data_IF_183644927333
#
_entry.id   IF_183644927333
#
_cell.length_a   1.000
_cell.length_b   1.000
_cell.length_c   1.000
_cell.angle_alpha   90.00
_cell.angle_beta   90.00
_cell.angle_gamma   90.00
#
_symmetry.space_group_name_H-M   'P 1'
#
loop_
_entity.id
_entity.type
_entity.pdbx_description
1 polymer ?
#
# COMPACT_ATOMS: atom_id res chain seq x y z
N UNK A 1 -18.53 -7.70 7.78
CA UNK A 1 -17.17 -8.15 8.84
C UNK A 1 -16.25 -8.65 7.68
N UNK A 2 -15.23 -7.86 7.76
CA UNK A 2 -13.98 -7.95 7.26
C UNK A 2 -13.35 -9.10 7.30
N UNK A 3 -13.64 -10.46 6.29
CA UNK A 3 -12.67 -11.59 6.85
C UNK A 3 -12.06 -11.18 6.17
N UNK A 4 -10.64 -11.44 7.16
CA UNK A 4 -9.23 -11.31 6.83
C UNK A 4 -9.12 -12.84 6.73
N UNK A 5 -8.76 -13.51 5.61
CA UNK A 5 -8.04 -14.31 5.23
C UNK A 5 -6.75 -13.98 5.61
N UNK A 6 -5.65 -14.69 5.79
CA UNK A 6 -4.59 -14.07 6.07
C UNK A 6 -4.08 -14.75 5.48
N UNK A 7 -4.00 -14.90 4.22
CA UNK A 7 -3.81 -15.42 3.71
C UNK A 7 -1.57 -15.17 3.38
N UNK A 8 -0.68 -15.89 3.91
CA UNK A 8 0.61 -15.48 3.63
C UNK A 8 0.98 -15.38 2.15
N UNK A 9 0.11 -16.23 1.47
CA UNK A 9 0.63 -15.51 -0.01
C UNK A 9 0.02 -14.22 -0.67
N UNK A 10 0.90 -12.99 -0.48
CA UNK A 10 0.06 -12.29 -0.97
C UNK A 10 -0.01 -12.43 -1.99
N UNK A 11 -1.39 -11.31 -2.66
CA UNK A 11 -2.13 -11.92 -3.59
C UNK A 11 -1.70 -11.07 -4.86
N UNK A 12 -1.23 -9.95 -3.87
CA UNK A 12 -0.55 -8.90 -5.10
C UNK A 12 1.00 -8.46 -4.69
N UNK A 13 1.45 -8.66 -5.78
CA UNK A 13 2.98 -8.52 -5.23
C UNK A 13 3.64 -6.83 -6.59
N UNK A 14 4.61 -6.62 -6.03
CA UNK A 14 4.92 -5.03 -7.09
C UNK A 14 5.46 -5.53 -7.85
N UNK A 15 5.49 -6.36 -8.79
CA UNK A 15 6.10 -6.90 -10.33
C UNK A 15 4.33 -6.60 -10.97
N UNK A 16 2.84 -7.33 -9.91
CA UNK A 16 2.30 -7.44 -10.81
C UNK A 16 1.47 -6.64 -10.83
N UNK A 17 1.99 -5.40 -9.66
CA UNK A 17 1.32 -3.84 -9.76
C UNK A 17 1.71 -3.02 -11.11
N UNK A 18 2.92 -3.19 -10.88
CA UNK A 18 3.91 -2.80 -11.80
C UNK A 18 3.01 -2.94 -13.61
N UNK A 19 2.95 -4.20 -13.83
CA UNK A 19 2.01 -4.59 -14.79
C UNK A 19 0.45 -4.24 -15.16
N UNK A 20 0.11 -4.32 -13.70
CA UNK A 20 -1.20 -3.86 -13.74
C UNK A 20 -1.59 -2.37 -13.88
N UNK A 21 -0.56 -1.45 -13.71
CA UNK A 21 -0.89 -0.05 -13.64
C UNK A 21 0.04 0.35 -14.95
N UNK A 22 1.09 -0.50 -15.93
CA UNK A 22 1.53 0.07 -16.65
C UNK A 22 2.94 1.11 -16.47
N UNK A 23 3.36 0.44 -15.36
CA UNK A 23 4.62 1.29 -15.10
C UNK A 23 5.63 0.42 -14.19
N UNK A 24 6.77 1.43 -13.81
CA UNK A 24 7.81 0.38 -13.25
C UNK A 24 7.40 -0.11 -11.78
N UNK A 25 9.13 -0.80 -12.05
CA UNK A 25 8.72 -1.88 -10.54
C UNK A 25 9.31 -0.55 -9.66
N UNK A 26 10.29 -0.03 -9.70
CA UNK A 26 10.55 1.26 -9.08
C UNK A 26 9.35 2.30 -8.63
N UNK A 27 8.68 2.55 -9.14
CA UNK A 27 7.55 3.36 -9.00
C UNK A 27 6.47 2.49 -8.05
N UNK A 28 6.50 0.97 -7.80
CA UNK A 28 5.51 0.56 -7.50
C UNK A 28 6.53 0.35 -6.15
N UNK A 29 7.60 0.25 -5.83
CA UNK A 29 8.25 -0.05 -4.71
C UNK A 29 8.18 1.31 -4.08
N UNK A 30 8.39 2.58 -4.68
CA UNK A 30 8.10 4.19 -3.63
C UNK A 30 7.02 4.17 -3.15
N UNK A 31 6.12 3.83 -4.10
CA UNK A 31 4.70 3.90 -3.39
C UNK A 31 4.44 2.88 -2.23
N UNK A 32 4.86 1.61 -2.34
CA UNK A 32 4.90 0.42 -1.52
C UNK A 32 5.78 0.74 -0.11
N UNK A 33 7.05 1.09 -0.46
CA UNK A 33 7.40 1.97 0.99
C UNK A 33 6.83 2.70 1.49
N UNK A 34 6.10 3.49 1.01
CA UNK A 34 5.21 5.19 1.09
C UNK A 34 4.03 4.48 2.43
N UNK A 35 3.54 3.09 1.68
CA UNK A 35 2.73 2.54 2.44
C UNK A 35 2.98 1.67 3.78
N UNK A 36 4.01 1.32 3.48
CA UNK A 36 4.26 0.05 4.64
C UNK A 36 4.81 0.99 5.91
N UNK A 37 5.72 2.56 5.62
CA UNK A 37 5.46 3.27 6.22
C UNK A 37 4.27 3.83 7.56
N UNK A 38 3.42 4.16 6.71
CA UNK A 38 2.07 4.39 7.04
C UNK A 38 1.06 3.66 8.24
N UNK A 39 1.42 2.42 7.01
CA UNK A 39 0.50 1.42 7.99
C UNK A 39 1.22 0.88 9.40
N UNK A 40 2.44 1.03 9.67
CA UNK A 40 2.82 0.39 10.58
C UNK A 40 3.05 1.52 11.56
N UNK A 41 2.28 2.62 10.97
CA UNK A 41 1.92 3.50 12.90
C UNK A 41 0.87 3.04 12.93
N UNK A 42 -0.05 2.06 12.67
CA UNK A 42 -1.16 1.30 13.02
C UNK A 42 -1.06 0.09 13.31
N UNK A 43 -0.17 -0.75 13.35
CA UNK A 43 0.22 -2.42 13.72
C UNK A 43 1.83 -2.12 13.42
N UNK A 44 2.37 -2.94 14.05
CA UNK A 44 3.23 -2.83 14.64
C UNK A 44 4.53 -4.05 13.88
N UNK A 45 3.72 -4.54 13.24
CA UNK A 45 4.13 -5.87 12.08
C UNK A 45 4.39 -5.61 10.66
N UNK A 46 5.41 -5.68 10.07
CA UNK A 46 5.84 -4.96 9.04
C UNK A 46 5.58 -6.21 8.08
N UNK A 47 5.61 -7.00 8.51
CA UNK A 47 4.50 -8.03 7.77
C UNK A 47 3.03 -7.81 7.29
N UNK A 48 2.38 -7.07 8.24
CA UNK A 48 1.00 -7.20 7.98
C UNK A 48 1.11 -5.54 7.36
N UNK A 49 1.70 -5.03 7.70
CA UNK A 49 1.75 -3.31 6.93
C UNK A 49 1.80 -3.77 5.14
N UNK A 50 2.91 -4.43 4.73
CA UNK A 50 3.35 -4.42 3.56
C UNK A 50 2.00 -5.46 3.30
N UNK A 51 1.44 -6.20 3.47
CA UNK A 51 -0.12 -6.97 2.86
C UNK A 51 -0.97 -5.86 2.72
N UNK A 52 -0.92 -4.84 3.81
CA UNK A 52 -1.98 -4.20 3.93
C UNK A 52 -1.61 -3.06 2.79
N UNK A 53 -0.43 -2.51 2.38
CA UNK A 53 -0.55 -1.52 1.96
C UNK A 53 -0.38 -2.15 0.18
N UNK A 54 0.10 -3.28 0.07
CA UNK A 54 -0.43 -3.94 -1.02
C UNK A 54 -1.49 -3.75 -1.60
N UNK A 55 -2.58 -4.52 -0.81
CA UNK A 55 -4.20 -4.53 -1.06
C UNK A 55 -4.96 -2.88 -1.41
N UNK A 56 -3.92 -1.88 -0.42
CA UNK A 56 -4.38 -1.04 -0.96
C UNK A 56 -3.94 -0.04 -2.51
N UNK A 57 -2.99 -0.68 -3.02
CA UNK A 57 -1.97 0.03 -4.02
C UNK A 57 -2.67 -0.77 -5.11
N UNK A 58 -3.19 -2.33 -4.74
CA UNK A 58 -3.96 -2.93 -5.79
C UNK A 58 -5.15 -2.37 -6.23
N UNK A 59 -6.02 -1.33 -5.73
CA UNK A 59 -7.09 -0.47 -5.73
C UNK A 59 -6.63 0.91 -5.88
N UNK A 60 -5.63 1.02 -5.90
CA UNK A 60 -5.05 2.79 -6.36
C UNK A 60 -3.82 3.01 -6.06
N UNK A 61 -3.16 2.87 -6.84
CA UNK A 61 -1.39 3.30 -6.88
C UNK A 61 -0.92 4.46 -6.31
N UNK A 62 -2.13 5.30 -6.20
CA UNK A 62 -1.49 6.63 -5.90
C UNK A 62 -2.54 6.53 -4.04
N UNK A 63 -2.56 5.85 -3.81
CA UNK A 63 -3.65 5.96 -2.31
C UNK A 63 -2.93 6.44 -1.60
N UNK A 64 -1.60 6.46 -1.42
CA UNK A 64 -0.85 7.11 -0.06
C UNK A 64 -0.68 8.09 -0.44
N UNK A 65 -0.68 8.95 -1.83
CA UNK A 65 -0.03 10.20 -2.31
C UNK A 65 -1.63 10.96 -2.08
N UNK A 66 -2.51 10.33 -2.42
CA UNK A 66 -4.16 10.74 -2.41
C UNK A 66 -4.32 11.34 -0.52
N UNK A 67 -3.94 10.34 -0.16
CA UNK A 67 -4.06 10.24 1.65
C UNK A 67 -3.38 11.60 2.25
N UNK A 68 -1.86 11.28 1.82
CA UNK A 68 -1.14 12.45 2.30
C UNK A 68 -2.18 14.12 1.78
N UNK A 69 -2.11 14.16 0.80
CA UNK A 69 -3.04 15.27 0.50
C UNK A 69 -4.27 15.87 0.90
N UNK A 70 -5.20 14.81 1.54
CA UNK A 70 -5.65 14.74 1.91
C UNK A 70 -5.54 15.49 3.55
N UNK A 71 -4.05 14.83 4.12
CA UNK A 71 -4.00 15.44 5.60
C UNK A 71 -3.61 16.51 5.58
N UNK A 72 -2.51 17.02 4.44
CA UNK A 72 -2.35 18.30 5.02
C UNK A 72 -3.29 19.20 4.41
N UNK A 73 -4.68 18.79 3.76
CA UNK A 73 -5.54 19.88 3.80
C UNK A 73 -6.19 20.19 4.99
N UNK A 74 -6.25 19.11 6.11
CA UNK A 74 -6.95 19.44 7.51
C UNK A 74 -5.57 19.62 8.30
N UNK A 75 -4.35 19.65 8.14
CA UNK A 75 -3.74 20.20 9.22
C UNK A 75 -3.37 21.24 8.62
N UNK A 76 -3.65 22.20 9.26
CA UNK A 76 -3.43 23.47 9.69
C UNK A 76 -2.70 24.22 10.14
#
# INVERSE_FOLDING_TARGET
MYKVKVTLTAKHTPTELAKKYKTTYEKVMVQLNKGIKTEKEHTGNTLVAKKIALDHLAENLLYYEKLRKIERKFKK
#
